data_IF_406270695240
#
_entry.id   IF_406270695240
#
_cell.length_a   1.000
_cell.length_b   1.000
_cell.length_c   1.000
_cell.angle_alpha   90.00
_cell.angle_beta   90.00
_cell.angle_gamma   90.00
#
_symmetry.space_group_name_H-M   'P 1'
#
loop_
_entity.id
_entity.type
_entity.pdbx_description
1 polymer ?
#
# COMPACT_ATOMS: atom_id res chain seq x y z
N UNK A 1 30.00 -4.27 -7.66
CA UNK A 1 30.01 -3.24 -6.64
C UNK A 1 29.17 -2.49 -6.86
N UNK A 2 27.93 -1.46 -5.54
CA UNK A 2 27.26 -0.73 -6.46
C UNK A 2 27.91 0.51 -6.75
N UNK A 3 27.49 1.16 -7.87
CA UNK A 3 28.08 2.11 -8.71
C UNK A 3 28.55 3.29 -8.06
N UNK A 4 27.90 3.74 -6.77
CA UNK A 4 28.07 4.97 -6.11
C UNK A 4 28.26 4.66 -4.64
N UNK A 5 29.41 5.53 -3.97
CA UNK A 5 30.04 5.00 -2.69
C UNK A 5 28.99 5.26 -1.32
N UNK A 6 29.49 4.86 -0.34
CA UNK A 6 28.66 4.41 0.80
C UNK A 6 28.26 5.63 1.19
N UNK A 7 28.55 7.23 1.21
CA UNK A 7 28.98 8.14 1.41
C UNK A 7 27.56 8.77 0.54
N UNK A 8 27.59 8.55 -0.55
CA UNK A 8 26.68 8.88 -1.21
C UNK A 8 25.03 8.16 -1.59
N UNK A 9 25.17 6.84 -0.93
CA UNK A 9 24.17 6.01 -0.78
C UNK A 9 23.47 6.82 0.55
N UNK A 10 24.16 7.10 1.14
CA UNK A 10 23.87 7.90 2.91
C UNK A 10 22.82 9.01 2.50
N UNK A 11 23.24 9.97 1.58
CA UNK A 11 22.84 11.27 1.17
C UNK A 11 21.39 10.76 0.44
N UNK A 12 21.40 9.76 -0.32
CA UNK A 12 20.09 9.39 -1.11
C UNK A 12 19.08 8.76 0.07
N UNK A 13 19.82 8.12 0.70
CA UNK A 13 18.61 7.84 2.14
C UNK A 13 18.20 8.50 3.01
N UNK A 14 19.29 9.41 3.31
CA UNK A 14 18.99 11.12 3.99
C UNK A 14 17.86 11.62 3.65
N UNK A 15 18.17 12.20 2.02
CA UNK A 15 17.00 12.61 0.85
C UNK A 15 15.90 11.83 0.75
N UNK A 16 15.84 10.95 0.88
CA UNK A 16 14.52 9.62 0.57
C UNK A 16 13.69 10.02 1.65
N UNK A 17 14.33 10.23 3.01
CA UNK A 17 13.49 9.96 4.22
C UNK A 17 12.84 11.52 4.72
N UNK A 18 13.90 12.53 4.32
CA UNK A 18 13.32 13.90 4.34
C UNK A 18 12.27 14.49 3.54
N UNK A 19 12.33 13.86 2.01
CA UNK A 19 11.21 14.16 1.45
C UNK A 19 10.07 13.53 1.94
N UNK A 20 10.09 12.06 2.24
CA UNK A 20 8.52 11.44 2.75
C UNK A 20 8.10 11.86 3.86
N UNK A 21 9.08 12.21 4.77
CA UNK A 21 8.22 12.98 5.98
C UNK A 21 7.91 14.62 5.53
N UNK A 22 8.69 14.89 4.59
CA UNK A 22 8.04 16.65 3.74
C UNK A 22 6.35 16.32 3.75
N UNK A 23 6.46 15.71 2.56
CA UNK A 23 5.15 15.28 1.66
C UNK A 23 3.93 14.68 2.53
N UNK A 24 4.11 13.94 3.53
CA UNK A 24 3.45 13.34 4.75
C UNK A 24 3.48 13.94 6.20
N UNK A 25 4.31 14.99 5.92
CA UNK A 25 3.71 15.94 7.38
C UNK A 25 2.31 15.99 8.15
N UNK A 26 1.92 15.95 7.09
CA UNK A 26 0.02 16.85 7.14
C UNK A 26 -0.57 15.29 8.10
N UNK A 27 0.30 14.48 7.70
CA UNK A 27 -0.42 12.67 7.80
C UNK A 27 -0.18 12.25 9.47
N UNK A 28 0.87 12.90 10.01
CA UNK A 28 1.78 12.56 11.33
C UNK A 28 0.63 12.83 12.21
N UNK A 29 -0.28 13.46 12.44
CA UNK A 29 -0.66 13.30 13.90
C UNK A 29 -1.74 13.29 13.34
N UNK A 30 -2.90 12.23 12.45
CA UNK A 30 -4.05 11.60 12.03
C UNK A 30 -4.15 10.92 13.23
N UNK A 31 -5.64 10.11 13.49
CA UNK A 31 -6.16 9.53 14.16
C UNK A 31 -5.79 8.02 13.34
N UNK A 32 -6.06 6.97 14.29
CA UNK A 32 -6.61 5.77 13.78
C UNK A 32 -7.85 6.07 12.99
N UNK A 33 -7.92 5.18 11.62
CA UNK A 33 -8.93 5.29 10.69
C UNK A 33 -9.63 3.37 10.86
N UNK A 34 -11.35 3.10 11.49
CA UNK A 34 -11.73 2.28 10.89
C UNK A 34 -10.93 1.06 11.16
N UNK A 35 -10.21 -0.14 10.69
CA UNK A 35 -9.79 -1.73 11.45
C UNK A 35 -8.74 -1.48 11.97
N UNK A 36 -8.11 0.06 11.95
CA UNK A 36 -6.83 -0.04 12.85
C UNK A 36 -7.26 0.55 14.33
N UNK A 37 -8.57 0.48 14.94
CA UNK A 37 -8.84 0.43 15.93
C UNK A 37 -8.92 -0.69 16.21
N UNK A 38 -9.43 -2.10 15.26
CA UNK A 38 -9.91 -3.64 15.45
C UNK A 38 -8.64 -3.98 15.85
N UNK A 39 -7.34 -3.83 15.28
CA UNK A 39 -6.05 -4.74 15.00
C UNK A 39 -5.50 -3.81 16.37
N UNK A 40 -5.30 -2.52 16.54
CA UNK A 40 -4.90 -2.21 17.70
C UNK A 40 -5.28 -2.39 19.00
N UNK A 41 -6.83 -2.49 19.32
CA UNK A 41 -6.93 -2.82 20.29
C UNK A 41 -7.01 -4.36 20.78
N UNK A 42 -6.82 -5.41 19.63
CA UNK A 42 -6.78 -6.31 19.51
C UNK A 42 -5.05 -7.02 20.12
N UNK A 43 -4.27 -6.64 19.59
CA UNK A 43 -2.73 -6.55 20.07
C UNK A 43 -2.15 -5.68 21.04
N UNK A 44 -3.52 -4.65 21.55
CA UNK A 44 -2.75 -4.27 23.05
C UNK A 44 -2.97 -5.25 23.66
N UNK A 45 -4.44 -6.33 23.56
CA UNK A 45 -4.59 -7.68 24.28
C UNK A 45 -4.05 -9.09 24.11
N UNK A 46 -2.56 -8.76 23.68
CA UNK A 46 -1.34 -9.38 23.24
C UNK A 46 -2.06 -10.75 22.14
N UNK A 47 -3.35 -10.26 21.62
CA UNK A 47 -3.79 -11.20 20.69
C UNK A 47 -4.00 -11.12 19.41
N UNK A 48 -3.50 -12.13 18.86
CA UNK A 48 -2.34 -12.56 17.06
C UNK A 48 -3.38 -13.16 16.86
N UNK A 49 -3.97 -13.86 16.93
CA UNK A 49 -5.99 -14.67 16.19
C UNK A 49 -6.21 -13.55 15.26
N UNK A 50 -6.09 -13.92 13.73
CA UNK A 50 -6.55 -12.77 12.80
C UNK A 50 -7.78 -13.49 12.34
N UNK A 51 -8.34 -14.45 12.90
CA UNK A 51 -9.26 -15.00 11.92
C UNK A 51 -9.20 -15.51 10.46
N UNK A 52 -8.90 -14.68 9.85
CA UNK A 52 -8.93 -14.95 8.21
C UNK A 52 -7.60 -14.36 7.52
N UNK A 53 -6.88 -13.63 8.13
CA UNK A 53 -5.26 -12.94 7.77
C UNK A 53 -4.52 -13.20 8.30
N UNK A 54 -3.02 -14.53 7.74
CA UNK A 54 -2.61 -14.44 8.01
C UNK A 54 -0.86 -13.31 7.76
N UNK A 55 -0.90 -12.39 8.21
CA UNK A 55 0.02 -11.03 8.54
C UNK A 55 0.81 -10.78 9.28
N UNK A 56 1.55 -11.98 10.06
CA UNK A 56 2.62 -11.68 11.46
C UNK A 56 3.23 -10.44 11.09
N UNK A 57 4.03 -10.44 9.74
CA UNK A 57 4.96 -9.58 10.36
C UNK A 57 4.68 -7.96 10.64
N UNK A 58 3.22 -7.86 9.52
CA UNK A 58 2.74 -6.33 10.15
C UNK A 58 1.95 -6.33 11.73
N UNK A 59 1.53 -6.96 12.08
CA UNK A 59 0.77 -7.38 13.46
C UNK A 59 1.83 -7.11 14.52
N UNK A 60 3.07 -7.82 14.56
CA UNK A 60 4.29 -8.60 15.26
C UNK A 60 4.90 -6.72 15.17
N UNK A 61 5.06 -5.83 14.42
CA UNK A 61 5.37 -4.97 13.94
C UNK A 61 4.87 -3.80 14.87
N UNK A 62 3.34 -3.66 14.86
CA UNK A 62 3.02 -3.05 15.27
C UNK A 62 2.66 -3.34 16.92
N UNK A 63 2.25 -4.01 17.33
CA UNK A 63 2.74 -4.71 18.93
C UNK A 63 3.74 -4.33 19.35
N UNK A 64 4.78 -4.43 18.91
CA UNK A 64 6.28 -4.05 19.12
C UNK A 64 6.15 -2.35 19.94
N UNK A 65 5.36 -1.58 18.53
CA UNK A 65 5.84 -0.29 18.92
C UNK A 65 4.28 0.24 20.22
N UNK A 66 2.74 -0.63 19.94
CA UNK A 66 2.36 -0.76 21.16
C UNK A 66 3.08 -0.66 22.81
N UNK A 67 3.68 -1.63 22.64
CA UNK A 67 4.47 -1.52 24.01
C UNK A 67 5.71 -0.52 24.07
N UNK A 68 5.47 0.06 23.33
CA UNK A 68 6.70 1.59 23.72
C UNK A 68 5.41 2.96 23.55
N UNK A 69 4.94 2.56 22.61
CA UNK A 69 4.14 4.57 22.18
C UNK A 69 2.72 4.63 22.85
N UNK A 70 2.28 2.79 23.32
CA UNK A 70 0.60 3.09 23.74
C UNK A 70 0.02 3.19 21.90
N UNK A 71 -1.22 3.81 22.25
CA UNK A 71 -2.41 4.57 21.36
C UNK A 71 -2.26 5.51 20.52
N UNK A 72 -0.47 6.23 21.20
CA UNK A 72 -0.21 7.48 19.88
C UNK A 72 0.00 6.99 19.02
N UNK A 73 -0.85 8.01 17.94
CA UNK A 73 -0.95 7.38 16.62
C UNK A 73 0.68 8.19 15.81
N UNK A 74 1.05 9.21 16.34
CA UNK A 74 2.35 9.88 15.94
C UNK A 74 3.34 8.64 15.40
N UNK A 75 3.54 7.69 16.31
CA UNK A 75 4.49 7.12 16.58
C UNK A 75 4.24 5.94 15.35
N UNK A 76 3.28 5.53 15.09
CA UNK A 76 2.84 4.54 13.79
C UNK A 76 3.24 5.48 12.53
N UNK A 77 2.47 6.46 12.25
CA UNK A 77 2.83 7.04 11.28
C UNK A 77 4.62 7.61 10.88
N UNK A 78 4.56 7.87 11.76
CA UNK A 78 6.63 8.10 11.45
C UNK A 78 6.86 7.04 11.20
N UNK A 79 6.68 5.88 11.60
CA UNK A 79 7.68 4.84 11.57
C UNK A 79 6.66 4.09 9.56
N UNK A 80 5.74 4.39 9.23
CA UNK A 80 4.88 4.08 8.18
C UNK A 80 5.98 4.79 7.11
N UNK A 81 5.88 6.11 7.84
CA UNK A 81 6.37 7.20 7.05
C UNK A 81 8.01 6.80 6.18
N UNK A 82 8.57 7.06 7.09
CA UNK A 82 10.28 6.39 7.56
C UNK A 82 10.28 4.85 6.37
N UNK A 83 9.64 3.90 6.84
CA UNK A 83 9.52 2.79 6.05
C UNK A 83 9.26 2.88 4.34
N UNK A 84 8.63 4.44 3.92
CA UNK A 84 8.52 4.36 2.79
C UNK A 84 9.28 5.39 1.90
N UNK A 85 10.13 6.32 3.19
CA UNK A 85 11.21 6.64 2.91
C UNK A 85 12.22 5.60 2.58
N UNK A 86 12.58 4.88 3.00
CA UNK A 86 13.67 3.58 2.53
C UNK A 86 13.02 2.33 1.94
N UNK A 87 12.04 2.54 1.31
CA UNK A 87 11.47 1.68 -0.31
C UNK A 87 11.99 3.01 -1.29
N UNK A 88 11.30 3.86 -1.34
CA UNK A 88 11.75 5.07 -2.09
C UNK A 88 13.77 4.58 -2.21
N UNK A 89 14.39 5.02 -1.63
CA UNK A 89 15.53 4.87 -1.19
C UNK A 89 16.15 2.97 -2.03
N UNK A 90 15.36 2.12 -1.78
CA UNK A 90 15.37 1.47 -2.50
C UNK A 90 15.45 0.71 -4.00
N UNK A 91 14.07 1.51 -4.55
CA UNK A 91 14.12 1.66 -5.81
C UNK A 91 15.25 2.47 -6.65
N UNK A 92 15.75 3.44 -5.96
CA UNK A 92 16.94 4.02 -6.31
C UNK A 92 18.36 2.83 -6.24
N UNK A 93 18.56 2.13 -5.61
CA UNK A 93 19.23 1.03 -5.66
C UNK A 93 19.06 -0.10 -6.64
N UNK A 94 17.73 -0.82 -7.31
CA UNK A 94 17.08 -1.04 -7.58
C UNK A 94 17.50 -1.22 -9.22
N UNK A 95 17.18 0.54 -9.12
CA UNK A 95 17.40 0.97 -10.57
C UNK A 95 18.66 0.81 -11.16
N UNK A 96 19.78 0.92 -10.19
CA UNK A 96 21.15 1.02 -10.08
C UNK A 96 21.15 -0.39 -10.61
N UNK A 97 21.06 -1.22 -9.99
CA UNK A 97 20.94 -3.04 -10.20
C UNK A 97 20.71 -3.12 -11.44
N UNK A 98 19.21 -3.31 -11.69
CA UNK A 98 18.93 -3.33 -13.23
C UNK A 98 19.58 -2.45 -14.23
N UNK A 99 20.46 -1.31 -14.17
CA UNK A 99 21.47 -1.07 -15.12
C UNK A 99 22.61 -2.10 -15.32
N UNK A 100 23.03 -2.17 -13.76
CA UNK A 100 24.13 -3.55 -13.95
C UNK A 100 24.03 -4.62 -14.79
N UNK A 101 22.53 -5.13 -14.02
CA UNK A 101 22.04 -6.40 -15.04
C UNK A 101 21.70 -6.55 -16.45
N UNK A 102 21.25 -5.28 -17.08
CA UNK A 102 21.83 -5.21 -18.29
C UNK A 102 22.60 -4.54 -19.20
N UNK A 103 23.59 -4.14 -18.15
CA UNK A 103 24.18 -3.24 -19.01
C UNK A 103 24.64 -2.15 -19.52
N UNK A 104 23.36 -1.67 -19.40
CA UNK A 104 23.07 -0.17 -19.91
C UNK A 104 22.84 1.33 -18.38
N UNK A 105 24.50 1.55 -19.35
CA UNK A 105 25.11 2.55 -18.04
C UNK A 105 24.55 4.16 -18.29
N UNK A 106 24.11 4.41 -19.22
CA UNK A 106 23.53 5.66 -20.04
C UNK A 106 22.27 6.40 -18.85
N UNK A 107 22.75 7.25 -18.06
CA UNK A 107 21.55 8.12 -18.20
C UNK A 107 21.02 7.18 -16.41
N UNK A 108 21.69 6.33 -15.76
CA UNK A 108 21.65 5.08 -14.82
C UNK A 108 21.02 5.87 -13.67
N UNK A 109 21.96 6.86 -13.63
CA UNK A 109 21.76 7.82 -12.15
C UNK A 109 20.86 8.49 -12.09
N UNK A 110 19.93 9.38 -13.08
CA UNK A 110 18.71 10.11 -13.52
C UNK A 110 17.94 8.82 -13.26
N UNK A 111 17.72 7.87 -14.07
CA UNK A 111 16.59 6.73 -14.02
C UNK A 111 16.42 6.75 -12.32
N UNK A 112 17.86 6.31 -11.94
CA UNK A 112 17.40 5.84 -10.14
C UNK A 112 16.63 6.56 -9.31
N UNK A 113 17.47 8.28 -9.55
CA UNK A 113 16.94 9.20 -8.47
C UNK A 113 15.53 9.67 -8.80
N UNK A 114 14.94 9.74 -10.29
CA UNK A 114 13.42 10.03 -10.66
C UNK A 114 12.74 9.04 -10.74
N UNK A 115 13.38 8.10 -10.44
CA UNK A 115 12.71 6.79 -10.02
C UNK A 115 12.54 6.48 -8.55
N UNK A 116 13.06 6.91 -7.53
CA UNK A 116 13.14 6.62 -6.41
C UNK A 116 12.40 7.89 -5.81
N UNK A 117 12.61 9.24 -5.99
CA UNK A 117 11.89 10.67 -6.00
C UNK A 117 10.12 10.20 -6.65
N UNK A 118 9.52 10.06 -7.67
CA UNK A 118 8.19 9.67 -8.22
C UNK A 118 8.02 8.44 -7.34
N UNK A 119 8.10 7.50 -6.83
CA UNK A 119 7.37 6.48 -6.15
C UNK A 119 7.43 7.24 -4.85
N UNK A 120 8.54 7.87 -3.82
CA UNK A 120 7.98 8.76 -3.05
C UNK A 120 6.53 9.72 -3.16
N UNK A 121 6.59 10.38 -4.47
CA UNK A 121 5.91 11.31 -4.36
C UNK A 121 4.79 10.81 -5.60
N UNK A 122 4.39 9.34 -5.50
CA UNK A 122 3.38 9.00 -6.25
C UNK A 122 1.76 8.77 -5.44
N UNK A 123 1.15 9.13 -6.07
CA UNK A 123 -0.16 9.43 -5.51
C UNK A 123 -1.60 8.58 -5.47
N UNK A 124 -0.59 7.49 -5.39
CA UNK A 124 -1.54 6.14 -4.88
C UNK A 124 -1.23 5.80 -3.64
N UNK A 125 0.11 6.25 -3.24
CA UNK A 125 0.39 5.72 -1.91
C UNK A 125 -0.41 6.36 -0.74
N UNK A 126 -0.82 7.25 -0.68
CA UNK A 126 -1.32 8.17 0.56
C UNK A 126 -2.24 6.88 0.92
N UNK A 127 -3.18 5.92 1.02
CA UNK A 127 -3.74 5.07 1.46
C UNK A 127 -2.67 4.15 2.32
N UNK A 128 -1.70 3.49 1.70
CA UNK A 128 -0.68 2.84 2.31
C UNK A 128 -0.47 3.51 3.23
N UNK A 129 0.56 4.76 3.09
CA UNK A 129 1.44 5.39 3.87
C UNK A 129 0.66 6.34 5.52
N UNK A 130 -0.63 6.41 5.11
CA UNK A 130 -1.31 7.05 6.26
C UNK A 130 -2.03 6.08 7.16
N UNK A 131 -3.07 4.88 6.20
CA UNK A 131 -2.99 3.99 7.06
C UNK A 131 -2.26 3.20 7.96
N UNK A 132 -2.58 3.06 9.20
CA UNK A 132 -1.81 2.21 10.18
C UNK A 132 -1.29 0.93 9.95
N UNK A 133 -2.27 0.10 9.62
CA UNK A 133 -2.14 -0.97 9.32
C UNK A 133 -1.89 -1.50 8.01
N UNK A 134 -1.54 -0.04 7.21
CA UNK A 134 -0.84 -0.54 5.90
C UNK A 134 0.50 -0.85 5.90
N UNK A 135 1.13 -0.84 7.49
CA UNK A 135 2.61 -1.36 7.73
C UNK A 135 2.39 -2.30 6.70
N UNK A 136 1.56 -3.44 7.14
CA UNK A 136 2.07 -4.98 6.34
C UNK A 136 2.49 -4.45 5.33
N UNK A 137 2.20 -3.60 4.11
CA UNK A 137 2.19 -3.76 2.69
C UNK A 137 3.55 -2.74 2.85
N UNK A 138 3.70 -1.58 3.64
CA UNK A 138 5.36 -1.14 3.43
C UNK A 138 6.23 -2.19 3.72
N UNK A 139 6.44 -3.10 4.92
CA UNK A 139 7.09 -3.61 5.10
C UNK A 139 7.48 -5.30 3.87
N UNK A 140 6.32 -6.00 3.52
CA UNK A 140 6.23 -6.29 2.43
C UNK A 140 6.81 -6.04 1.35
N UNK A 141 6.67 -4.79 1.11
CA UNK A 141 7.20 -4.09 0.02
C UNK A 141 8.83 -3.95 -0.27
N UNK A 142 9.04 -3.33 1.11
CA UNK A 142 10.45 -3.00 1.14
C UNK A 142 11.14 -4.35 1.29
N UNK A 143 10.71 -5.71 2.00
CA UNK A 143 11.89 -7.18 1.65
C UNK A 143 11.51 -7.01 0.30
N UNK A 144 10.24 -7.13 -0.35
CA UNK A 144 10.33 -7.39 -1.84
C UNK A 144 11.59 -6.95 -2.56
N UNK A 145 11.38 -5.35 -2.37
CA UNK A 145 12.89 -4.72 -2.48
C UNK A 145 13.93 -5.17 -2.40
N UNK A 146 14.21 -5.73 -1.45
CA UNK A 146 15.51 -6.09 -0.91
C UNK A 146 15.87 -7.37 -1.29
N UNK A 147 15.23 -7.89 -1.40
CA UNK A 147 14.96 -9.58 -2.17
C UNK A 147 15.56 -9.23 -3.51
N UNK A 148 14.88 -8.54 -4.33
CA UNK A 148 15.49 -8.47 -5.63
C UNK A 148 16.76 -7.07 -5.99
N UNK A 149 16.82 -6.80 -4.96
CA UNK A 149 18.35 -6.10 -5.26
C UNK A 149 19.28 -6.85 -4.68
N UNK A 150 19.33 -7.80 -3.96
CA UNK A 150 19.87 -8.91 -3.80
C UNK A 150 19.94 -9.86 -4.54
N UNK A 151 18.84 -10.59 -5.48
CA UNK A 151 18.73 -11.12 -6.60
C UNK A 151 19.93 -10.68 -7.44
N UNK A 152 19.46 -9.35 -7.59
CA UNK A 152 20.09 -8.99 -8.89
C UNK A 152 21.90 -8.95 -8.78
N UNK A 153 22.29 -8.39 -7.75
CA UNK A 153 23.41 -8.65 -7.03
C UNK A 153 24.12 -9.71 -6.37
N UNK A 154 23.68 -10.75 -6.63
CA UNK A 154 24.01 -12.55 -6.63
C UNK A 154 23.90 -12.77 -8.01
N UNK A 155 23.41 -12.63 -8.94
CA UNK A 155 23.29 -12.92 -10.43
C UNK A 155 24.46 -12.05 -11.30
N UNK A 156 25.00 -10.81 -10.75
CA UNK A 156 26.07 -10.08 -10.97
C UNK A 156 27.78 -10.95 -10.43
N UNK A 157 27.77 -11.01 -9.52
CA UNK A 157 28.61 -11.50 -8.36
C UNK A 157 28.87 -12.73 -8.03
N UNK A 158 28.10 -13.69 -8.72
CA UNK A 158 28.38 -15.44 -8.04
C UNK A 158 28.05 -15.59 -6.31
N UNK A 159 28.16 -14.42 -5.73
CA UNK A 159 28.17 -14.95 -4.49
C UNK A 159 26.90 -15.43 -3.39
N UNK A 160 27.01 -16.69 -3.22
CA UNK A 160 25.84 -17.40 -2.61
C UNK A 160 25.32 -16.66 -1.40
N UNK A 161 26.13 -16.03 -0.64
CA UNK A 161 25.30 -15.00 0.50
C UNK A 161 24.48 -14.32 0.30
N UNK A 162 24.35 -13.50 -1.10
CA UNK A 162 23.37 -12.89 -1.68
C UNK A 162 21.62 -13.52 -2.02
N UNK A 163 22.12 -14.60 -2.71
CA UNK A 163 20.99 -15.30 -2.68
C UNK A 163 20.03 -16.01 -1.93
N UNK A 164 21.01 -16.44 -0.26
CA UNK A 164 20.54 -16.76 0.81
C UNK A 164 19.77 -15.29 1.26
N UNK A 165 20.23 -14.33 1.03
CA UNK A 165 19.68 -13.13 1.64
C UNK A 165 18.54 -12.67 1.03
N UNK A 166 18.52 -12.91 -0.78
CA UNK A 166 17.46 -12.37 -0.79
C UNK A 166 16.25 -13.75 -0.88
N UNK A 167 16.57 -14.61 -0.36
CA UNK A 167 15.42 -15.71 -0.19
C UNK A 167 15.17 -15.38 1.42
N UNK A 168 15.82 -15.13 2.25
CA UNK A 168 15.71 -14.62 3.10
C UNK A 168 14.67 -13.27 3.40
N UNK A 169 15.28 -12.41 2.61
CA UNK A 169 14.14 -11.25 2.92
C UNK A 169 12.18 -11.64 2.01
N UNK A 170 12.42 -12.54 1.02
CA UNK A 170 11.48 -13.15 0.23
C UNK A 170 10.47 -13.74 1.40
N UNK A 171 10.86 -14.51 2.12
CA UNK A 171 10.54 -15.08 3.10
C UNK A 171 9.77 -14.04 4.03
N UNK A 172 10.51 -13.14 4.37
CA UNK A 172 10.12 -12.52 5.62
C UNK A 172 8.67 -11.36 4.70
N UNK A 173 9.04 -11.21 3.30
CA UNK A 173 7.99 -10.55 2.73
C UNK A 173 6.57 -11.44 2.60
N UNK A 174 6.66 -12.17 2.24
CA UNK A 174 5.75 -13.22 2.43
C UNK A 174 4.83 -12.75 3.74
N UNK A 175 5.33 -12.83 4.85
CA UNK A 175 4.44 -12.80 6.08
C UNK A 175 4.50 -11.46 6.71
N UNK A 176 4.58 -10.10 5.62
CA UNK A 176 3.76 -9.02 5.72
C UNK A 176 2.64 -8.88 5.07
N UNK A 177 2.25 -9.13 3.47
CA UNK A 177 1.67 -9.11 2.28
C UNK A 177 1.25 -10.05 1.12
N UNK A 178 0.40 -10.51 0.66
CA UNK A 178 0.45 -11.52 0.16
C UNK A 178 1.02 -11.28 -1.18
N UNK A 179 0.65 -9.92 -1.75
CA UNK A 179 1.50 -9.35 -3.18
C UNK A 179 2.66 -9.53 -3.29
N UNK A 180 3.43 -10.21 -2.36
CA UNK A 180 5.37 -10.87 -2.44
C UNK A 180 4.79 -12.04 -3.13
N UNK A 181 3.98 -12.70 -2.97
CA UNK A 181 4.11 -14.02 -3.81
C UNK A 181 4.16 -13.90 -5.15
N UNK A 182 4.23 -13.00 -6.15
CA UNK A 182 4.38 -12.98 -7.50
C UNK A 182 5.72 -12.72 -7.52
N UNK A 183 6.84 -12.29 -6.21
CA UNK A 183 8.70 -12.36 -6.78
C UNK A 183 8.94 -13.44 -7.79
N UNK A 184 8.61 -15.02 -7.39
CA UNK A 184 9.41 -15.70 -8.48
C UNK A 184 9.23 -15.92 -10.20
N UNK A 185 7.63 -15.23 -10.17
CA UNK A 185 7.22 -14.76 -11.22
C UNK A 185 8.31 -13.50 -12.07
N UNK A 186 8.33 -12.77 -10.94
CA UNK A 186 9.28 -11.35 -11.54
C UNK A 186 10.62 -11.67 -11.68
N UNK A 187 11.33 -12.90 -10.87
CA UNK A 187 12.76 -13.17 -11.09
C UNK A 187 12.88 -14.08 -12.31
N UNK A 188 12.00 -14.36 -12.80
CA UNK A 188 11.86 -15.92 -13.93
C UNK A 188 11.91 -14.89 -15.39
N UNK A 189 10.87 -14.03 -15.21
CA UNK A 189 10.79 -12.76 -16.38
C UNK A 189 12.07 -11.95 -16.63
N UNK A 190 12.69 -11.92 -15.46
CA UNK A 190 14.11 -11.27 -15.25
C UNK A 190 15.39 -12.13 -15.96
N UNK A 191 15.51 -13.01 -15.69
CA UNK A 191 16.18 -14.19 -15.86
C UNK A 191 16.03 -14.61 -17.24
N UNK A 192 14.83 -14.38 -18.08
CA UNK A 192 14.31 -14.83 -19.40
C UNK A 192 14.95 -13.65 -20.25
N UNK A 193 14.98 -12.37 -19.59
CA UNK A 193 14.71 -11.47 -20.37
C UNK A 193 16.75 -11.21 -20.38
N UNK A 194 17.80 -11.41 -19.75
CA UNK A 194 18.73 -11.41 -19.05
C UNK A 194 19.14 -12.21 -20.63
N UNK A 195 18.66 -14.03 -20.25
CA UNK A 195 19.75 -14.60 -20.64
C UNK A 195 19.13 -15.73 -22.03
N UNK A 196 18.24 -15.14 -22.08
CA UNK A 196 17.36 -16.16 -23.37
C UNK A 196 17.21 -17.44 -23.06
N UNK A 197 17.22 -18.02 -21.83
CA UNK A 197 17.63 -19.12 -21.42
C UNK A 197 16.41 -19.70 -20.54
N UNK A 198 15.09 -20.07 -21.19
CA UNK A 198 14.08 -21.01 -19.92
C UNK A 198 14.51 -21.71 -19.13
N UNK A 199 15.05 -22.99 -19.08
CA UNK A 199 16.16 -23.89 -18.50
C UNK A 199 16.64 -22.78 -16.97
N UNK A 200 18.07 -22.00 -17.34
CA UNK A 200 18.68 -21.14 -16.55
C UNK A 200 17.83 -20.66 -15.52
N UNK A 201 16.61 -19.83 -16.48
CA UNK A 201 15.34 -18.84 -15.67
C UNK A 201 14.54 -19.77 -14.55
N UNK A 202 14.43 -21.22 -14.87
CA UNK A 202 13.52 -22.20 -13.86
C UNK A 202 14.70 -22.82 -12.80
N UNK A 203 15.81 -23.09 -13.27
CA UNK A 203 17.01 -23.21 -12.36
C UNK A 203 17.45 -22.06 -10.44
N UNK A 204 16.75 -20.76 -11.64
CA UNK A 204 16.97 -19.58 -10.61
C UNK A 204 16.22 -19.51 -9.82
N UNK A 205 14.84 -19.56 -10.55
CA UNK A 205 13.79 -19.21 -9.79
C UNK A 205 13.04 -20.54 -8.85
N UNK A 206 13.53 -21.79 -9.09
CA UNK A 206 13.19 -22.26 -8.33
C UNK A 206 13.12 -22.47 -6.73
N UNK A 207 14.17 -22.07 -6.19
CA UNK A 207 14.66 -21.99 -4.59
C UNK A 207 13.31 -20.65 -4.17
N UNK A 208 12.87 -19.74 -4.72
CA UNK A 208 11.25 -18.54 -4.62
C UNK A 208 10.46 -19.76 -4.29
N UNK A 209 10.09 -20.39 -5.78
CA UNK A 209 9.13 -21.19 -5.53
C UNK A 209 8.95 -21.82 -4.48
N UNK A 210 10.00 -22.78 -4.30
CA UNK A 210 9.95 -23.53 -3.01
C UNK A 210 9.50 -22.51 -1.58
N UNK A 211 9.99 -21.44 -1.07
CA UNK A 211 10.08 -20.83 0.00
C UNK A 211 8.48 -20.18 -0.35
N UNK A 212 7.81 -19.70 -1.53
CA UNK A 212 6.37 -19.32 -1.76
C UNK A 212 5.52 -20.77 -1.22
N UNK A 213 6.19 -22.14 -1.71
CA UNK A 213 5.40 -22.93 -1.57
C UNK A 213 5.10 -23.40 0.44
N UNK A 214 6.36 -23.11 0.75
CA UNK A 214 6.27 -23.32 2.33
C UNK A 214 5.39 -22.41 3.09
N UNK A 215 5.37 -21.31 2.78
CA UNK A 215 4.73 -20.37 3.25
C UNK A 215 3.58 -20.69 2.70
N UNK A 216 2.44 -20.80 1.59
CA UNK A 216 1.31 -21.71 1.63
C UNK A 216 1.48 -23.05 2.57
N UNK A 217 2.01 -24.08 2.34
CA UNK A 217 1.39 -24.64 3.30
C UNK A 217 1.32 -24.35 5.21
N UNK A 218 2.36 -23.60 5.67
CA UNK A 218 2.46 -22.66 6.44
C UNK A 218 1.24 -22.29 6.88
N UNK A 219 0.34 -21.37 5.96
CA UNK A 219 -1.10 -20.71 5.57
C UNK A 219 -2.04 -21.60 5.85
N UNK A 220 -2.03 -22.95 5.17
CA UNK A 220 -3.17 -23.77 5.46
C UNK A 220 -3.05 -24.69 6.76
N UNK A 221 -1.96 -24.58 7.34
CA UNK A 221 -1.44 -24.90 8.77
C UNK A 221 -2.24 -24.30 9.76
N UNK A 222 -1.88 -23.11 9.52
CA UNK A 222 -1.73 -22.21 11.07
C UNK A 222 -3.81 -21.63 10.68
N UNK A 223 -4.58 -21.88 9.47
CA UNK A 223 -5.97 -21.31 9.35
C UNK A 223 -6.55 -22.25 9.29
N UNK A 224 -7.56 -23.16 10.20
CA UNK A 224 -8.11 -24.22 10.25
C UNK A 224 -9.42 -24.00 9.21
N UNK A 225 -9.65 -22.86 8.92
CA UNK A 225 -10.91 -23.06 7.97
C UNK A 225 -10.25 -22.10 6.70
N UNK A 226 -10.66 -23.50 5.53
CA UNK A 226 -10.10 -23.52 4.22
C UNK A 226 -11.04 -22.40 3.70
N UNK A 227 -11.86 -21.12 3.83
CA UNK A 227 -12.05 -20.42 3.83
C UNK A 227 -11.38 -18.96 3.13
N UNK A 228 -9.88 -19.26 3.16
CA UNK A 228 -8.64 -18.81 2.78
C UNK A 228 -9.43 -17.09 2.44
N UNK A 229 -9.55 -16.50 3.83
CA UNK A 229 -10.44 -14.93 3.22
C UNK A 229 -10.99 -14.97 1.86
N UNK A 230 -12.44 -14.67 2.24
CA UNK A 230 -13.41 -14.42 1.30
C UNK A 230 -13.10 -13.11 0.30
N UNK A 231 -11.75 -13.00 0.53
CA UNK A 231 -11.39 -12.03 -0.48
C UNK A 231 -11.05 -12.40 -1.88
N UNK A 232 -10.18 -13.85 -1.81
CA UNK A 232 -10.23 -14.43 -2.83
C UNK A 232 -11.67 -14.66 -3.25
N UNK A 233 -12.51 -14.05 -3.72
CA UNK A 233 -13.53 -14.75 -4.06
C UNK A 233 -13.82 -15.50 -5.89
N UNK A 234 -13.10 -16.67 -5.54
CA UNK A 234 -13.41 -17.26 -6.76
C UNK A 234 -14.51 -18.01 -7.01
N UNK A 235 -14.69 -18.11 -8.30
CA UNK A 235 -16.08 -18.56 -9.04
C UNK A 235 -17.29 -17.14 -9.81
N UNK A 236 -16.26 -16.07 -9.54
CA UNK A 236 -16.66 -14.90 -10.87
C UNK A 236 -16.78 -15.32 -11.88
N UNK A 237 -17.38 -15.13 -12.86
CA UNK A 237 -16.97 -14.80 -14.56
C UNK A 237 -15.61 -14.65 -14.91
N UNK A 238 -15.32 -14.57 -15.84
CA UNK A 238 -13.95 -14.21 -16.78
C UNK A 238 -13.64 -12.69 -16.98
N UNK A 239 -15.01 -12.19 -16.92
CA UNK A 239 -15.26 -10.79 -17.44
C UNK A 239 -15.34 -9.99 -16.38
N UNK A 240 -15.51 -10.48 -14.47
CA UNK A 240 -15.22 -9.76 -13.42
C UNK A 240 -13.57 -9.69 -13.61
N UNK A 241 -13.08 -10.66 -13.63
CA UNK A 241 -11.34 -10.97 -13.49
C UNK A 241 -10.68 -9.62 -14.18
N UNK A 242 -10.87 -9.52 -15.94
CA UNK A 242 -10.76 -9.03 -17.44
C UNK A 242 -11.18 -7.46 -16.46
N UNK A 243 -12.31 -7.00 -15.60
CA UNK A 243 -12.84 -5.62 -15.50
C UNK A 243 -11.49 -5.21 -14.61
N UNK A 244 -11.51 -6.28 -13.71
CA UNK A 244 -10.82 -5.63 -12.30
C UNK A 244 -9.37 -5.29 -12.66
N UNK A 245 -8.80 -6.54 -13.77
CA UNK A 245 -7.66 -6.13 -14.06
C UNK A 245 -7.33 -4.98 -15.04
N UNK A 246 -8.27 -4.64 -15.77
CA UNK A 246 -8.48 -3.26 -16.05
C UNK A 246 -8.22 -1.84 -15.36
N UNK A 247 -9.15 -2.18 -14.32
CA UNK A 247 -9.20 -1.23 -13.46
C UNK A 247 -7.49 -1.04 -12.70
N UNK A 248 -7.05 -2.01 -11.76
CA UNK A 248 -5.71 -2.00 -11.24
C UNK A 248 -4.84 -1.58 -12.80
N UNK A 249 -4.50 -2.12 -13.99
CA UNK A 249 -3.57 -1.18 -14.47
C UNK A 249 -3.69 0.34 -14.69
N UNK A 250 -4.96 0.62 -15.12
CA UNK A 250 -5.51 1.76 -15.77
C UNK A 250 -5.31 3.14 -14.14
N UNK A 251 -5.91 2.67 -13.33
CA UNK A 251 -5.61 3.01 -11.82
C UNK A 251 -3.87 3.15 -11.40
N UNK A 252 -3.25 2.75 -12.39
CA UNK A 252 -1.44 2.83 -12.05
C UNK A 252 -1.23 4.03 -13.15
N UNK A 253 -1.79 4.28 -13.48
CA UNK A 253 -1.45 5.61 -14.12
C UNK A 253 -2.55 7.38 -13.78
N UNK A 254 -3.51 6.63 -14.29
CA UNK A 254 -4.58 7.98 -13.60
C UNK A 254 -5.21 7.84 -12.44
N UNK A 255 -5.79 9.37 -11.66
CA UNK A 255 -6.20 8.97 -10.62
C UNK A 255 -7.61 8.48 -11.00
N UNK A 256 -8.77 8.11 -9.96
CA UNK A 256 -10.04 7.71 -10.12
C UNK A 256 -10.98 8.94 -10.32
N UNK A 257 -12.28 8.99 -11.18
CA UNK A 257 -12.87 10.08 -11.27
C UNK A 257 -14.31 9.35 -10.52
N UNK A 258 -15.09 10.52 -10.20
CA UNK A 258 -16.44 10.25 -9.55
C UNK A 258 -17.49 9.94 -11.24
N UNK A 259 -16.82 10.99 -12.15
CA UNK A 259 -16.94 10.76 -13.59
C UNK A 259 -16.93 9.80 -14.39
N UNK A 260 -17.69 8.64 -14.90
CA UNK A 260 -17.04 7.43 -15.71
C UNK A 260 -16.48 8.48 -17.14
N UNK A 261 -17.05 9.34 -17.78
CA UNK A 261 -16.74 10.13 -18.58
C UNK A 261 -15.04 10.86 -18.76
N UNK A 262 -15.07 11.65 -17.89
CA UNK A 262 -13.87 12.12 -17.26
C UNK A 262 -12.35 10.71 -17.15
N UNK A 263 -13.27 9.61 -16.62
CA UNK A 263 -11.87 8.89 -16.15
C UNK A 263 -11.99 7.88 -17.36
N UNK A 264 -12.67 7.95 -18.48
CA UNK A 264 -12.62 6.78 -19.50
C UNK A 264 -11.57 7.97 -20.40
N UNK A 265 -11.73 9.34 -20.64
CA UNK A 265 -11.02 10.07 -21.31
C UNK A 265 -9.73 10.54 -21.03
N UNK A 266 -9.67 10.88 -19.55
CA UNK A 266 -8.23 10.49 -19.07
C UNK A 266 -7.36 9.50 -19.10
N UNK A 267 -7.99 7.93 -18.84
CA UNK A 267 -7.12 7.32 -19.58
C UNK A 267 -6.49 6.71 -20.95
N UNK A 268 -7.62 7.12 -22.24
CA UNK A 268 -7.86 7.02 -23.62
C UNK A 268 -6.37 8.34 -23.74
N UNK A 269 -6.22 9.59 -23.45
CA UNK A 269 -5.59 10.53 -23.22
C UNK A 269 -4.33 10.33 -22.39
N UNK A 270 -3.90 9.35 -21.61
CA UNK A 270 -2.53 8.85 -21.26
C UNK A 270 -2.26 7.72 -21.96
N UNK A 271 -3.06 6.65 -22.59
CA UNK A 271 -2.32 5.42 -22.97
C UNK A 271 -1.77 5.91 -25.04
N UNK A 272 -2.64 6.95 -25.07
CA UNK A 272 -2.76 7.65 -26.45
C UNK A 272 -0.82 8.61 -25.99
N UNK A 273 -1.10 9.41 -25.42
CA UNK A 273 0.81 9.92 -24.86
C UNK A 273 1.59 8.51 -24.36
N UNK A 274 1.55 7.59 -23.71
CA UNK A 274 2.55 6.49 -23.68
C UNK A 274 2.30 5.93 -25.05
N UNK A 275 1.63 5.55 -25.66
CA UNK A 275 1.45 4.85 -27.11
C UNK A 275 2.89 5.22 -28.15
N UNK A 276 2.54 6.95 -28.40
CA UNK A 276 3.46 8.27 -28.99
C UNK A 276 4.89 7.76 -28.03
N UNK A 277 5.20 7.95 -26.88
CA UNK A 277 6.48 8.38 -26.25
C UNK A 277 7.02 6.36 -26.44
N UNK A 278 6.47 5.65 -26.32
CA UNK A 278 7.08 4.19 -27.14
C UNK A 278 7.38 4.08 -28.09
N UNK A 279 6.19 4.61 -29.22
CA UNK A 279 6.68 4.55 -30.68
C UNK A 279 7.83 5.72 -30.92
N UNK A 280 8.15 6.67 -30.37
CA UNK A 280 9.52 7.47 -30.32
C UNK A 280 10.47 6.72 -29.67
N UNK A 281 10.60 6.28 -28.36
CA UNK A 281 12.13 5.42 -27.91
C UNK A 281 11.57 4.15 -29.04
N UNK A 282 11.04 3.26 -29.55
CA UNK A 282 10.99 2.09 -30.68
C UNK A 282 11.81 3.06 -31.88
N UNK A 283 11.72 4.08 -32.58
CA UNK A 283 12.21 4.65 -33.56
C UNK A 283 13.64 5.13 -33.23
N UNK A 284 13.85 5.74 -32.27
CA UNK A 284 15.14 6.56 -31.80
C UNK A 284 15.84 6.00 -30.57
N UNK A 285 15.52 5.11 -30.08
CA UNK A 285 16.69 4.55 -28.45
C UNK A 285 15.77 2.94 -28.68
N UNK A 286 16.04 1.73 -28.92
CA UNK A 286 15.65 0.46 -28.89
C UNK A 286 15.93 0.11 -27.61
N UNK A 287 17.45 0.25 -26.76
CA UNK A 287 17.64 -0.15 -25.15
C UNK A 287 16.26 0.49 -24.49
N UNK A 288 15.98 1.64 -24.47
CA UNK A 288 14.97 2.21 -23.63
C UNK A 288 13.94 1.93 -23.76
N UNK A 289 13.56 1.13 -25.06
CA UNK A 289 12.20 0.57 -25.46
C UNK A 289 11.66 -0.54 -24.98
N UNK A 290 13.29 -1.55 -24.98
CA UNK A 290 13.22 -2.65 -24.51
C UNK A 290 13.07 -3.11 -23.10
N UNK A 291 13.72 -1.74 -22.54
CA UNK A 291 13.98 -1.45 -20.85
C UNK A 291 11.81 -1.13 -20.20
N UNK A 292 11.62 -0.06 -21.31
CA UNK A 292 9.95 0.31 -20.97
C UNK A 292 8.84 -1.00 -20.92
N UNK A 293 9.40 -1.71 -22.16
CA UNK A 293 8.38 -2.62 -22.31
C UNK A 293 8.57 -4.54 -21.25
N UNK A 294 10.01 -3.70 -20.60
CA UNK A 294 9.68 -4.74 -19.72
C UNK A 294 9.41 -4.26 -18.49
N UNK A 295 9.50 -2.86 -18.05
CA UNK A 295 8.93 -2.50 -16.85
C UNK A 295 7.19 -2.82 -16.78
N UNK A 296 6.84 -2.39 -17.89
CA UNK A 296 5.29 -2.17 -17.88
C UNK A 296 4.82 -3.89 -18.01
N UNK A 297 5.30 -4.79 -18.58
CA UNK A 297 5.42 -6.34 -18.48
C UNK A 297 5.54 -6.38 -16.91
N UNK A 298 6.44 -5.91 -15.97
CA UNK A 298 6.16 -6.54 -14.63
C UNK A 298 5.63 -5.97 -13.69
N UNK A 299 5.14 -4.37 -13.93
CA UNK A 299 3.90 -3.70 -13.62
C UNK A 299 2.57 -4.72 -13.78
N UNK A 300 2.81 -5.27 -15.11
CA UNK A 300 1.09 -6.04 -15.27
C UNK A 300 1.08 -7.17 -14.31
N UNK A 301 2.54 -8.16 -14.41
CA UNK A 301 2.15 -9.08 -13.70
C UNK A 301 2.36 -8.91 -12.31
N UNK A 302 2.99 -7.88 -11.73
CA UNK A 302 2.81 -7.67 -10.21
C UNK A 302 1.46 -7.17 -9.29
N UNK A 303 0.69 -6.76 -10.36
CA UNK A 303 -0.92 -6.90 -10.36
C UNK A 303 -1.44 -8.19 -10.21
N UNK A 304 -1.01 -9.30 -10.56
CA UNK A 304 -1.93 -10.53 -10.73
C UNK A 304 -2.33 -11.39 -9.46
N UNK A 305 -1.79 -10.99 -8.20
CA UNK A 305 -2.66 -11.69 -7.08
C UNK A 305 -3.59 -10.12 -6.60
N UNK A 306 -4.39 -9.74 -7.32
CA UNK A 306 -5.06 -8.58 -6.65
C UNK A 306 -6.41 -8.51 -7.76
N UNK A 307 -6.28 -9.69 -8.76
CA UNK A 307 -7.30 -9.53 -9.92
C UNK A 307 -8.91 -9.94 -9.36
N UNK A 308 -8.66 -10.50 -8.26
CA UNK A 308 -9.64 -11.48 -7.37
C UNK A 308 -10.65 -9.92 -6.29
N UNK A 309 -9.96 -9.21 -6.10
CA UNK A 309 -10.04 -8.37 -5.19
C UNK A 309 -10.79 -6.73 -6.16
N UNK A 310 -9.84 -6.82 -7.54
CA UNK A 310 -10.60 -5.17 -7.89
C UNK A 310 -9.80 -4.00 -6.98
N UNK A 311 -10.24 -2.45 -7.45
CA UNK A 311 -9.84 -1.62 -7.29
C UNK A 311 -10.85 -0.33 -7.68
N UNK A 312 -11.74 0.42 -6.74
CA UNK A 312 -12.19 1.44 -7.49
C UNK A 312 -12.00 2.33 -8.34
N UNK A 313 -12.60 2.35 -9.27
CA UNK A 313 -12.45 3.54 -10.75
C UNK A 313 -13.03 5.08 -9.95
N UNK A 314 -13.61 5.13 -9.17
CA UNK A 314 -15.15 6.58 -8.54
C UNK A 314 -13.58 7.48 -7.51
N UNK A 315 -13.21 6.29 -6.77
CA UNK A 315 -12.66 6.88 -5.96
C UNK A 315 -11.13 6.34 -5.56
N UNK A 316 -10.54 6.79 -4.42
CA UNK A 316 -9.18 6.36 -3.74
C UNK A 316 -9.50 5.29 -3.62
N UNK A 317 -10.11 4.65 -2.84
CA UNK A 317 -9.84 3.41 -2.20
C UNK A 317 -9.69 2.37 -3.08
N UNK A 318 -8.31 1.32 -2.33
CA UNK A 318 -7.91 0.59 -3.12
C UNK A 318 -6.51 1.06 -3.58
N UNK A 319 -6.35 2.34 -3.43
CA UNK A 319 -4.76 2.79 -3.99
C UNK A 319 -3.78 1.90 -3.52
N UNK A 320 -3.89 1.24 -2.20
CA UNK A 320 -3.07 0.52 -1.17
C UNK A 320 -2.28 -0.61 -2.00
N UNK A 321 -3.48 -1.30 -3.57
CA UNK A 321 -3.05 -2.27 -3.93
C UNK A 321 -2.46 -2.36 -5.32
N UNK A 322 -1.83 -0.91 -5.36
CA UNK A 322 -1.15 -0.17 -6.58
C UNK A 322 0.39 -0.07 -5.75
N UNK A 323 0.40 -0.25 -4.04
CA UNK A 323 1.64 -0.09 -3.50
C UNK A 323 3.36 -0.94 -4.47
N UNK A 324 2.81 -2.24 -4.63
CA UNK A 324 4.17 -2.77 -5.15
C UNK A 324 4.41 -2.44 -6.39
N UNK A 325 3.32 -3.07 -7.03
CA UNK A 325 3.66 -2.35 -8.80
C UNK A 325 4.04 -0.94 -9.02
N UNK A 326 3.80 0.09 -8.10
CA UNK A 326 3.97 1.06 -8.36
C UNK A 326 6.06 1.33 -8.43
N UNK A 327 6.18 0.24 -8.17
CA UNK A 327 7.81 0.38 -8.42
C UNK A 327 8.56 0.41 -9.74
N UNK A 328 7.50 -0.59 -10.69
CA UNK A 328 7.49 -0.60 -12.05
C UNK A 328 7.32 0.45 -12.69
N UNK A 329 5.82 0.92 -12.21
CA UNK A 329 5.45 2.14 -13.00
C UNK A 329 6.18 3.38 -13.15
N UNK A 330 6.50 3.54 -11.60
CA UNK A 330 8.03 4.97 -11.77
C UNK A 330 8.94 4.77 -12.40
N UNK A 331 10.37 3.31 -12.45
CA UNK A 331 10.78 3.24 -13.38
C UNK A 331 10.54 3.44 -14.57
N UNK A 332 9.29 2.72 -15.26
CA UNK A 332 8.79 3.05 -16.44
C UNK A 332 8.42 4.37 -17.27
N UNK A 333 8.00 4.87 -16.15
CA UNK A 333 7.92 6.82 -16.52
C UNK A 333 8.98 7.15 -16.48
N UNK A 334 9.73 6.78 -15.47
CA UNK A 334 11.42 7.29 -15.71
C UNK A 334 11.90 7.31 -17.37
N UNK A 335 11.99 5.92 -17.55
CA UNK A 335 12.68 5.25 -18.87
C UNK A 335 12.32 6.04 -20.02
N UNK A 336 10.68 6.20 -19.77
CA UNK A 336 10.09 6.90 -21.22
C UNK A 336 10.71 8.37 -21.68
N UNK A 337 10.76 9.15 -20.02
CA UNK A 337 11.11 10.28 -19.94
C UNK A 337 12.54 10.82 -20.30
N UNK A 338 13.19 9.85 -20.00
CA UNK A 338 14.49 10.02 -20.13
C UNK A 338 15.45 9.67 -21.49
N UNK A 339 14.52 8.31 -22.00
CA UNK A 339 15.12 8.03 -23.12
C UNK A 339 14.78 8.74 -24.70
N UNK A 340 13.22 9.80 -24.19
CA UNK A 340 12.83 10.52 -24.86
C UNK A 340 13.43 12.15 -25.02
N UNK A 341 13.43 12.60 -24.25
CA UNK A 341 13.75 14.31 -23.56
C UNK A 341 15.46 14.78 -22.66
N UNK A 342 16.03 13.41 -22.51
CA UNK A 342 17.63 13.59 -21.25
C UNK A 342 18.59 14.51 -22.38
N UNK A 343 18.50 14.68 -23.39
CA UNK A 343 19.32 15.93 -24.15
C UNK A 343 18.95 16.66 -24.28
N UNK A 344 17.70 17.18 -24.33
CA UNK A 344 16.82 18.32 -24.78
C UNK A 344 16.80 19.27 -23.79
N UNK A 345 15.82 20.42 -24.65
CA UNK A 345 15.87 21.63 -23.69
C UNK A 345 14.44 20.77 -22.31
N UNK A 346 13.59 20.24 -23.11
CA UNK A 346 12.48 19.52 -22.41
C UNK A 346 12.31 18.35 -21.69
N UNK A 347 13.38 18.32 -21.06
CA UNK A 347 13.73 17.34 -19.85
C UNK A 347 13.31 18.06 -18.52
N UNK A 348 14.03 18.91 -17.98
CA UNK A 348 13.79 19.34 -16.77
C UNK A 348 12.11 20.03 -16.83
N UNK A 349 11.40 20.56 -17.54
CA UNK A 349 9.80 21.31 -17.68
C UNK A 349 9.28 19.85 -17.28
N UNK A 350 9.64 18.80 -18.33
CA UNK A 350 8.99 17.54 -18.45
C UNK A 350 8.88 16.89 -16.77
N UNK A 351 10.13 16.58 -15.80
CA UNK A 351 9.78 15.94 -15.24
C UNK A 351 9.57 17.01 -13.88
N UNK A 352 9.31 18.34 -13.96
CA UNK A 352 9.05 19.21 -12.88
C UNK A 352 7.32 19.42 -12.87
N UNK A 353 6.62 19.12 -14.26
CA UNK A 353 4.82 18.87 -14.66
C UNK A 353 5.14 17.49 -13.69
N UNK A 354 5.63 16.54 -14.45
CA UNK A 354 5.57 14.79 -13.96
C UNK A 354 5.27 15.28 -12.01
N UNK A 355 6.37 15.68 -12.07
CA UNK A 355 6.42 15.63 -10.02
C UNK A 355 5.47 16.49 -9.48
N UNK A 356 5.43 17.65 -10.03
CA UNK A 356 4.57 18.87 -9.58
C UNK A 356 3.07 18.08 -9.38
N UNK A 357 2.49 17.41 -10.36
CA UNK A 357 1.12 16.72 -10.63
C UNK A 357 1.34 15.55 -9.76
N UNK A 358 2.42 14.76 -9.49
CA UNK A 358 2.10 13.81 -8.57
C UNK A 358 2.07 14.27 -7.43
N UNK A 359 2.66 15.72 -7.01
CA UNK A 359 2.71 16.28 -5.55
C UNK A 359 1.53 16.56 -4.97
N UNK A 360 0.64 17.03 -6.20
CA UNK A 360 -0.58 18.12 -5.81
C UNK A 360 -1.88 16.61 -5.93
N UNK A 361 -1.52 15.88 -6.58
CA UNK A 361 -2.48 14.63 -6.49
C UNK A 361 -2.13 13.84 -5.12
N UNK A 362 -0.97 13.40 -4.64
CA UNK A 362 -0.78 13.07 -3.57
C UNK A 362 -1.46 13.53 -1.80
N UNK A 363 -1.11 15.39 -2.18
CA UNK A 363 -1.50 16.13 -1.61
C UNK A 363 -2.93 16.11 -1.40
N UNK A 364 -3.32 16.56 -2.18
CA UNK A 364 -5.27 16.19 -2.43
C UNK A 364 -5.64 15.22 -1.58
N UNK A 365 -5.35 13.82 -1.76
CA UNK A 365 -5.69 12.54 -1.08
C UNK A 365 -5.59 12.60 0.37
N UNK A 366 -4.05 13.22 0.52
CA UNK A 366 -3.89 13.08 1.99
C UNK A 366 -4.81 14.76 2.41
N UNK A 367 -5.07 15.36 1.95
CA UNK A 367 -5.69 16.59 3.02
C UNK A 367 -7.57 15.82 3.02
N UNK A 368 -7.54 14.39 1.71
CA UNK A 368 -9.31 13.99 2.39
C UNK A 368 -9.03 13.16 3.46
N UNK A 369 -7.98 12.33 3.50
CA UNK A 369 -7.83 11.64 4.89
C UNK A 369 -7.58 12.59 5.76
N UNK A 370 -6.66 14.03 5.91
CA UNK A 370 -7.06 15.18 7.17
C UNK A 370 -8.10 15.06 7.68
N UNK A 371 -9.67 15.39 6.36
CA UNK A 371 -10.63 15.93 6.60
C UNK A 371 -11.38 15.10 7.70
N UNK A 372 -11.13 13.67 7.45
CA UNK A 372 -11.46 12.00 7.76
C UNK A 372 -11.21 12.26 9.14
N UNK A 373 -10.33 12.41 9.44
CA UNK A 373 -9.20 12.49 10.70
C UNK A 373 -10.01 13.36 11.75
N UNK A 374 -9.95 14.84 11.28
CA UNK A 374 -10.11 15.84 12.03
C UNK A 374 -12.25 15.44 12.44
N UNK A 375 -12.52 14.46 11.57
CA UNK A 375 -14.03 14.41 11.67
C UNK A 375 -14.46 13.30 12.68
N UNK A 376 -13.22 12.23 13.14
CA UNK A 376 -12.91 11.29 13.85
C UNK A 376 -12.78 11.40 15.14
N UNK A 377 -12.16 13.01 15.17
CA UNK A 377 -11.88 13.08 16.77
C UNK A 377 -12.97 14.00 17.18
N UNK A 378 -13.74 14.80 16.08
CA UNK A 378 -14.61 15.52 16.42
C UNK A 378 -16.22 14.58 17.33
N UNK A 379 -16.10 13.59 16.35
CA UNK A 379 -17.03 12.36 16.12
C UNK A 379 -17.01 11.87 18.15
N UNK A 380 -15.60 11.54 18.19
CA UNK A 380 -15.46 10.86 19.19
C UNK A 380 -15.33 12.15 20.50
N UNK A 381 -15.05 12.94 20.59
CA UNK A 381 -15.40 14.19 21.52
C UNK A 381 -16.11 14.22 21.50
N UNK A 382 -17.09 14.41 20.64
CA UNK A 382 -19.05 14.72 21.33
C UNK A 382 -19.53 13.88 21.89
N UNK A 383 -18.73 12.86 21.76
CA UNK A 383 -19.40 11.37 23.45
C UNK A 383 -18.93 11.82 24.29
N UNK A 384 -20.10 11.24 25.53
CA UNK A 384 -19.21 11.44 26.69
C UNK A 384 -19.14 10.46 27.32
N UNK A 385 -18.36 9.77 28.41
CA UNK A 385 -18.59 8.32 28.92
C UNK A 385 -19.48 7.75 29.37
N UNK A 386 -19.43 6.64 28.72
CA UNK A 386 -20.81 5.80 28.90
C UNK A 386 -20.74 4.68 30.46
N UNK A 387 -21.96 5.24 31.04
CA UNK A 387 -22.30 4.43 32.16
C UNK A 387 -22.80 2.79 32.12
N UNK A 388 -23.04 2.55 30.41
CA UNK A 388 -24.34 1.53 29.84
C UNK A 388 -24.10 1.31 28.58
N UNK A 389 -24.95 0.44 28.12
CA UNK A 389 -25.34 -0.12 26.87
C UNK A 389 -25.54 1.18 25.71
N UNK A 390 -24.92 1.13 24.86
CA UNK A 390 -24.95 2.30 23.67
C UNK A 390 -25.37 1.91 22.32
N UNK A 391 -26.05 2.20 21.95
CA UNK A 391 -26.00 2.19 19.96
C UNK A 391 -25.60 4.00 19.41
N UNK A 392 -24.81 3.14 18.62
CA UNK A 392 -23.85 4.44 17.92
C UNK A 392 -24.62 4.38 16.36
N UNK A 393 -25.19 5.30 15.74
CA UNK A 393 -25.90 4.96 14.67
C UNK A 393 -25.94 6.20 13.37
N UNK A 394 -25.27 5.95 11.98
CA UNK A 394 -25.94 7.02 11.30
C UNK A 394 -24.58 6.99 10.83
N UNK A 395 -23.40 7.38 11.28
CA UNK A 395 -22.00 7.05 11.14
C UNK A 395 -21.61 6.74 9.35
N UNK A 396 -21.41 7.42 8.68
CA UNK A 396 -21.21 7.02 7.19
C UNK A 396 -19.78 5.86 7.12
N UNK A 397 -19.56 5.23 6.30
CA UNK A 397 -18.53 4.55 5.88
C UNK A 397 -17.30 4.72 6.00
N UNK A 398 -17.32 5.95 5.38
CA UNK A 398 -16.38 6.52 4.46
C UNK A 398 -16.26 8.09 4.34
N UNK A 399 -15.59 9.27 4.57
CA UNK A 399 -15.43 10.92 4.41
C UNK A 399 -14.13 10.65 3.32
N UNK A 400 -14.70 11.35 2.42
CA UNK A 400 -13.76 11.30 1.21
C UNK A 400 -13.42 10.12 0.53
N UNK A 401 -12.10 9.98 0.82
CA UNK A 401 -11.23 9.18 0.62
C UNK A 401 -10.52 8.10 1.85
N UNK A 402 -11.20 8.24 2.57
CA UNK A 402 -10.71 7.54 3.81
C UNK A 402 -11.52 6.65 4.90
N UNK A 403 -11.39 5.99 5.12
CA UNK A 403 -12.41 4.98 5.75
C UNK A 403 -12.53 5.55 7.01
N UNK A 404 -13.81 5.76 7.82
CA UNK A 404 -14.54 6.48 8.49
C UNK A 404 -14.46 5.63 9.73
N UNK A 405 -16.00 4.91 9.85
CA UNK A 405 -16.42 4.19 10.96
C UNK A 405 -16.77 2.51 10.50
N UNK A 406 -16.16 2.61 8.73
CA UNK A 406 -16.99 1.51 8.52
C UNK A 406 -16.53 -0.59 8.78
N UNK A 407 -15.79 -0.23 9.85
CA UNK A 407 -15.08 -1.44 10.98
C UNK A 407 -14.88 -0.26 12.28
N UNK A 408 -14.83 -0.72 13.52
CA UNK A 408 -14.46 -0.57 14.52
C UNK A 408 -14.45 0.97 15.09
N UNK A 409 -16.11 0.90 14.74
CA UNK A 409 -16.12 2.13 15.47
C UNK A 409 -16.34 1.61 17.20
N UNK A 410 -16.72 0.56 17.37
CA UNK A 410 -16.73 -0.16 19.22
C UNK A 410 -15.31 0.26 20.06
N UNK A 411 -14.28 -0.46 18.67
CA UNK A 411 -13.21 -0.29 20.07
C UNK A 411 -12.80 1.10 19.44
N UNK A 412 -12.98 1.86 18.68
CA UNK A 412 -12.63 3.65 19.19
C UNK A 412 -13.09 4.15 20.48
N UNK A 413 -14.42 3.87 20.33
CA UNK A 413 -14.85 4.26 21.86
C UNK A 413 -14.08 3.89 22.88
N UNK A 414 -13.52 2.37 22.99
CA UNK A 414 -12.75 2.10 24.21
C UNK A 414 -11.67 2.93 23.80
N UNK A 415 -10.49 3.03 22.81
CA UNK A 415 -9.45 3.86 22.96
C UNK A 415 -9.65 5.12 23.54
N UNK A 416 -10.65 5.43 22.70
CA UNK A 416 -10.64 7.05 23.22
C UNK A 416 -11.43 7.39 24.32
N UNK A 417 -11.74 5.64 25.43
CA UNK A 417 -11.75 6.43 26.67
C UNK A 417 -13.62 6.56 26.95
N UNK A 418 -14.15 5.98 26.25
CA UNK A 418 -15.65 6.51 26.00
C UNK A 418 -16.45 5.14 27.01
N UNK A 419 -15.90 4.39 26.87
CA UNK A 419 -16.41 3.25 27.79
C UNK A 419 -15.69 2.22 27.77
N UNK A 420 -16.33 1.05 28.84
CA UNK A 420 -15.62 -0.18 28.77
C UNK A 420 -16.49 -1.31 28.18
N UNK A 421 -16.57 -1.44 26.49
CA UNK A 421 -17.31 -2.15 26.14
C UNK A 421 -17.19 -4.14 26.12
N UNK A 422 -17.78 -4.50 27.06
CA UNK A 422 -17.76 -5.48 26.94
C UNK A 422 -19.21 -5.82 26.39
N UNK A 423 -19.01 -5.97 25.06
CA UNK A 423 -20.37 -6.66 24.16
C UNK A 423 -20.89 -7.78 24.61
N UNK A 424 -22.08 -8.19 24.13
CA UNK A 424 -23.11 -9.32 24.16
C UNK A 424 -22.11 -10.74 23.75
N UNK A 425 -21.54 -11.71 24.65
CA UNK A 425 -20.89 -12.46 24.54
C UNK A 425 -19.45 -13.05 25.50
N UNK A 426 -19.26 -12.21 26.09
CA UNK A 426 -17.70 -12.70 27.08
C UNK A 426 -18.71 -12.49 29.07
N UNK A 427 -19.18 -14.15 29.29
CA UNK A 427 -19.69 -14.38 30.10
C UNK A 427 -19.24 -13.91 31.26
N UNK A 428 -19.54 -13.19 32.45
CA UNK A 428 -20.34 -13.96 33.78
C UNK A 428 -20.96 -12.97 34.53
N UNK A 429 -22.52 -13.13 34.93
CA UNK A 429 -22.89 -12.73 36.24
C UNK A 429 -23.14 -11.37 36.58
N UNK A 430 -24.18 -10.49 35.96
CA UNK A 430 -24.85 -9.64 37.07
C UNK A 430 -26.20 -9.22 36.39
N UNK A 431 -26.93 -10.03 37.99
CA UNK A 431 -28.45 -9.68 38.08
C UNK A 431 -28.85 -8.36 38.28
N UNK A 432 -28.35 -7.47 37.24
CA UNK A 432 -29.69 -6.08 37.23
C UNK A 432 -30.08 -5.89 35.85
N UNK A 433 -31.46 -5.21 35.81
CA UNK A 433 -32.49 -4.84 34.94
C UNK A 433 -31.51 -4.22 33.52
N UNK A 434 -32.14 -4.78 32.51
CA UNK A 434 -31.09 -4.44 31.10
C UNK A 434 -31.46 -2.78 31.26
N UNK A 435 -30.07 -1.85 31.72
CA UNK A 435 -30.36 -0.68 31.14
C UNK A 435 -30.87 -0.20 30.10
N UNK A 436 -31.80 0.64 29.95
CA UNK A 436 -32.24 1.09 28.41
C UNK A 436 -30.83 1.71 27.74
N UNK A 437 -31.20 1.50 26.64
CA UNK A 437 -29.65 1.50 25.30
C UNK A 437 -29.66 3.38 25.17
N UNK A 438 -28.71 3.59 25.43
CA UNK A 438 -28.70 4.98 25.35
C UNK A 438 -28.51 5.56 23.74
N UNK A 439 -29.03 5.97 22.74
CA UNK A 439 -29.21 5.92 21.77
C UNK A 439 -28.04 7.46 20.91
N UNK A 440 -27.27 7.53 20.26
CA UNK A 440 -26.95 8.25 19.77
C UNK A 440 -26.51 8.68 18.06
N UNK A 441 -26.62 9.53 17.44
CA UNK A 441 -27.26 9.47 15.75
C UNK A 441 -26.20 10.46 15.50
N UNK A 442 -25.53 10.01 14.56
CA UNK A 442 -24.00 11.03 13.95
C UNK A 442 -25.05 12.06 13.08
N UNK A 443 -24.75 13.45 13.18
CA UNK A 443 -24.99 14.04 12.98
C UNK A 443 -24.13 15.54 12.40
N UNK A 444 -23.49 16.13 11.05
CA UNK A 444 -23.06 17.00 11.44
C UNK A 444 -21.25 16.59 11.36
N UNK A 445 -20.97 15.74 11.69
CA UNK A 445 -19.86 15.30 12.21
C UNK A 445 -19.80 15.08 13.77
N UNK A 446 -20.62 15.01 14.45
CA UNK A 446 -20.70 14.92 16.19
C UNK A 446 -21.63 13.63 16.20
N UNK A 447 -21.87 12.97 17.55
CA UNK A 447 -22.90 11.86 17.95
C UNK A 447 -23.65 12.56 18.97
N UNK A 448 -24.86 12.59 18.91
CA UNK A 448 -25.65 13.50 19.30
C UNK A 448 -27.08 12.50 20.44
N UNK A 449 -27.34 12.50 21.69
CA UNK A 449 -28.12 11.56 21.97
C UNK A 449 -29.64 11.59 21.58
N UNK A 450 -29.81 10.63 21.11
CA UNK A 450 -31.53 10.56 20.36
C UNK A 450 -32.33 10.76 21.82
N UNK A 451 -32.61 11.76 21.84
CA UNK A 451 -33.92 12.05 23.10
C UNK A 451 -35.32 11.71 22.56
N UNK A 452 -36.01 10.82 22.92
CA UNK A 452 -37.60 10.73 22.36
C UNK A 452 -38.25 11.70 22.28
N UNK A 453 -38.74 12.23 21.31
CA UNK A 453 -39.52 13.25 21.25
C UNK A 453 -40.52 13.10 22.24
N UNK A 454 -40.62 13.89 23.23
CA UNK A 454 -41.40 14.41 24.15
C UNK A 454 -43.05 14.48 23.98
N UNK A 455 -43.19 14.82 22.77
CA UNK A 455 -44.53 15.20 21.73
C UNK A 455 -45.11 13.47 21.22
N UNK A 456 -44.41 12.01 21.25
CA UNK A 456 -44.43 10.84 20.74
C UNK A 456 -45.12 10.01 22.33
N UNK A 457 -45.47 10.91 23.43
CA UNK A 457 -46.53 10.19 24.64
C UNK A 457 -47.59 10.35 24.49
N UNK A 458 -48.30 10.98 23.37
CA UNK A 458 -50.05 11.14 23.05
C UNK A 458 -50.45 10.27 22.57
N UNK A 459 -49.50 9.09 22.27
CA UNK A 459 -50.58 8.29 21.31
C UNK A 459 -49.92 6.95 22.11
N UNK A 460 -50.26 6.46 23.22
CA UNK A 460 -50.60 5.43 23.90
C UNK A 460 -52.31 5.04 25.02
#
# INVERSE_FOLDING_TARGET
MMPVSRSFQLKILTGSLLLSLLVYAQAIQLPFFSDDFQVMLRLSKNNFDTGIFLRPLGDLTLYLQYQVAGFNPLSYHVVNILLHGCSGFLVVLLSFGFSDYYGIKQSRMVIGMMGGLLFICYPMHAETVIWVIGRGILLSTLFVLLSLLMFVRWSALGKLHLQILSLLAFAIALLGYETAGVLPLVIFILSIHRDRRIIAAFRVTWPYVAVMLGYILLRYAVLPEGDGGSYFRTGNGIGFYLYNYAALVSRGFIPPSANAVYFVASLLSVLLLLGLLMWGLMKRNIPFFRQACLYILLMVVALLPLVTVGISTTDHEGGRFLYQSAVFTCLFVTVLLTGNFFRTRFFLPSVAVIFSLSVVLLLNVSGQWKLAGDAVTRAMDSLPVFDGPVSLDGAPDKIGSAYFFRNGLREACIIYGKGDWAGPGVGNAVSEPPRPVQRYLYNNGVFVKDSPDPFDRKAR
#
